data_IF_401381356072
#
_entry.id   IF_401381356072
#
_cell.length_a   1.000
_cell.length_b   1.000
_cell.length_c   1.000
_cell.angle_alpha   90.00
_cell.angle_beta   90.00
_cell.angle_gamma   90.00
#
_symmetry.space_group_name_H-M   'P 1'
#
loop_
_entity.id
_entity.type
_entity.pdbx_description
1 polymer ?
#
# COMPACT_ATOMS: atom_id res chain seq x y z
N UNK A 1 -5.81 -3.66 -0.10
CA UNK A 1 -5.31 -4.94 1.04
C UNK A 1 -5.64 -5.00 2.48
N UNK A 2 -5.63 -5.62 3.28
CA UNK A 2 -6.35 -5.83 4.97
C UNK A 2 -5.42 -6.41 5.43
N UNK A 3 -5.65 -7.15 6.74
CA UNK A 3 -4.66 -6.99 7.81
C UNK A 3 -3.90 -8.44 7.57
N UNK A 4 -4.47 -8.92 6.41
CA UNK A 4 -3.93 -10.49 6.66
C UNK A 4 -2.59 -10.35 5.22
N UNK A 5 -2.90 -9.63 4.67
CA UNK A 5 -2.06 -9.62 3.09
C UNK A 5 -0.45 -9.67 3.29
N UNK A 6 0.23 -9.10 4.94
CA UNK A 6 1.59 -8.53 5.48
C UNK A 6 2.28 -9.98 4.14
N UNK A 7 2.37 -10.93 4.10
CA UNK A 7 3.17 -11.38 3.21
C UNK A 7 3.04 -10.67 1.86
N UNK A 8 1.64 -10.69 1.14
CA UNK A 8 1.82 -9.65 0.32
C UNK A 8 2.83 -8.57 0.07
N UNK A 9 2.75 -7.47 0.80
CA UNK A 9 3.59 -6.67 1.09
C UNK A 9 5.02 -7.13 1.12
N UNK A 10 5.52 -8.18 1.92
CA UNK A 10 6.84 -8.39 1.93
C UNK A 10 7.34 -9.23 0.67
N UNK A 11 6.32 -9.54 0.01
CA UNK A 11 6.90 -10.24 -1.74
C UNK A 11 6.82 -8.80 -2.69
N UNK A 12 6.65 -7.62 -2.10
CA UNK A 12 6.54 -6.62 -3.41
C UNK A 12 8.04 -5.68 -2.90
N UNK A 13 8.70 -6.18 -1.68
CA UNK A 13 9.50 -5.25 -1.44
C UNK A 13 10.73 -4.47 -2.12
N UNK A 14 10.98 -4.57 -3.02
CA UNK A 14 11.70 -4.44 -3.99
C UNK A 14 10.89 -2.94 -4.73
N UNK A 15 9.95 -3.66 -4.76
CA UNK A 15 9.30 -2.30 -5.59
C UNK A 15 8.99 -0.81 -4.25
N UNK A 16 9.60 -1.15 -3.05
CA UNK A 16 9.59 0.17 -2.04
C UNK A 16 10.69 0.38 -1.96
N UNK A 17 10.77 2.04 -1.71
CA UNK A 17 12.08 2.52 -1.70
C UNK A 17 13.20 2.19 -0.48
N UNK A 18 12.92 1.61 0.20
CA UNK A 18 13.79 0.52 1.57
C UNK A 18 12.88 -0.27 2.12
N UNK A 19 13.11 -1.40 2.76
CA UNK A 19 12.29 -2.65 3.10
C UNK A 19 11.49 -2.34 4.15
N UNK A 20 10.22 -2.85 3.55
CA UNK A 20 9.41 -2.47 4.56
C UNK A 20 9.32 -3.33 6.08
N UNK A 21 9.01 -2.27 7.03
CA UNK A 21 9.46 -2.57 8.19
C UNK A 21 7.94 -3.66 8.84
N UNK A 22 7.89 -4.52 9.19
CA UNK A 22 7.13 -5.87 9.86
C UNK A 22 5.94 -4.77 10.92
N UNK A 23 6.29 -4.32 11.57
CA UNK A 23 5.11 -3.40 12.62
C UNK A 23 4.57 -2.37 12.03
N UNK A 24 5.27 -1.59 11.02
CA UNK A 24 4.64 -0.49 10.47
C UNK A 24 3.58 -1.59 9.37
N UNK A 25 3.82 -1.99 8.90
CA UNK A 25 3.10 -3.12 7.58
C UNK A 25 1.85 -3.60 8.36
N UNK A 26 2.36 -4.25 9.64
CA UNK A 26 0.84 -4.39 10.48
C UNK A 26 -0.07 -3.43 10.67
N UNK A 27 0.44 -2.25 11.34
CA UNK A 27 -0.55 -0.69 11.43
C UNK A 27 -1.23 -0.53 10.52
N UNK A 28 -0.24 -0.09 9.70
CA UNK A 28 -0.93 0.22 7.92
C UNK A 28 -2.14 -0.18 7.50
N UNK A 29 -2.06 -1.59 7.57
CA UNK A 29 -3.11 -2.74 6.80
C UNK A 29 -4.27 -2.95 8.00
N UNK A 30 -4.29 -2.72 9.02
CA UNK A 30 -4.91 -2.82 10.40
C UNK A 30 -5.78 -1.37 10.28
N UNK A 31 -5.55 -0.51 9.81
CA UNK A 31 -6.23 0.69 9.18
C UNK A 31 -7.00 0.95 8.41
N UNK A 32 -8.20 1.03 8.52
CA UNK A 32 -9.58 1.36 7.77
C UNK A 32 -9.40 1.93 6.71
N UNK A 33 -8.99 3.61 7.26
CA UNK A 33 -8.63 4.28 6.20
C UNK A 33 -7.43 4.88 5.39
N UNK A 34 -6.40 3.43 5.66
CA UNK A 34 -5.43 3.37 4.91
C UNK A 34 -5.40 1.94 3.67
N UNK A 35 -4.72 2.45 2.45
CA UNK A 35 -5.24 2.04 1.41
C UNK A 35 -3.94 1.29 0.76
N UNK A 36 -3.51 0.32 0.77
CA UNK A 36 -2.32 -0.46 -0.22
C UNK A 36 -2.82 -1.44 -1.65
N UNK A 37 -2.13 -1.21 -2.45
CA UNK A 37 -2.74 -1.93 -3.80
C UNK A 37 -1.49 -2.41 -4.11
N UNK A 38 -1.62 -3.64 -4.96
CA UNK A 38 -0.24 -3.72 -5.78
C UNK A 38 -0.94 -4.80 -6.54
N UNK A 39 -0.47 -4.51 -7.90
CA UNK A 39 -0.32 -4.91 -9.02
C UNK A 39 0.36 -5.97 -9.54
N UNK A 40 -0.27 -6.87 -10.06
CA UNK A 40 0.69 -8.12 -10.59
C UNK A 40 0.67 -8.77 -11.82
N UNK A 41 1.52 -8.85 -12.22
CA UNK A 41 2.23 -9.73 -13.75
C UNK A 41 2.70 -10.48 -13.69
N UNK A 42 1.77 -12.08 -14.45
CA UNK A 42 2.31 -13.40 -13.93
C UNK A 42 2.81 -13.63 -12.84
N UNK A 43 1.61 -12.82 -11.67
CA UNK A 43 2.07 -13.23 -10.48
C UNK A 43 2.88 -13.13 -9.63
N UNK A 44 3.99 -11.87 -10.44
CA UNK A 44 4.97 -11.31 -9.59
C UNK A 44 4.43 -9.81 -9.26
N UNK A 45 4.61 -9.05 -8.36
CA UNK A 45 4.03 -7.83 -7.96
C UNK A 45 5.45 -6.94 -9.20
N UNK A 46 4.86 -6.21 -9.72
CA UNK A 46 4.92 -5.45 -10.39
C UNK A 46 4.45 -3.99 -10.29
N UNK A 47 3.68 -3.51 -9.29
CA UNK A 47 3.78 -2.33 -9.16
C UNK A 47 2.92 -1.74 -7.88
N UNK A 48 2.83 -1.11 -6.95
CA UNK A 48 1.59 -0.72 -6.07
C UNK A 48 1.27 0.96 -5.94
N UNK A 49 0.36 0.90 -5.33
CA UNK A 49 0.16 2.58 -4.96
C UNK A 49 -0.34 2.30 -3.45
N UNK A 50 0.34 3.47 -2.55
CA UNK A 50 -0.60 3.82 -1.31
C UNK A 50 -1.05 4.79 -1.13
N UNK A 51 -1.69 5.01 -0.37
CA UNK A 51 -2.28 6.47 0.34
C UNK A 51 -3.57 6.25 1.60
N UNK A 52 -3.71 7.57 1.97
CA UNK A 52 -4.66 7.55 3.16
C UNK A 52 -6.28 8.19 2.87
N UNK A 53 -7.26 7.55 3.25
CA UNK A 53 -8.62 8.68 3.49
C UNK A 53 -8.24 9.52 4.40
N UNK A 54 -8.66 11.07 4.16
CA UNK A 54 -8.81 11.61 5.09
C UNK A 54 -10.64 12.20 4.77
N UNK A 55 -11.28 12.35 5.74
CA UNK A 55 -12.87 12.77 5.79
C UNK A 55 -12.61 14.68 6.32
N UNK A 56 -12.94 15.22 4.95
CA UNK A 56 -12.88 16.63 5.32
C UNK A 56 -14.21 16.94 6.09
N UNK A 57 -14.59 17.76 6.94
CA UNK A 57 -15.91 17.98 7.57
C UNK A 57 -17.01 18.82 6.57
N UNK A 58 -16.47 18.94 5.55
CA UNK A 58 -17.49 20.00 4.44
C UNK A 58 -17.78 19.49 3.18
N UNK A 59 -16.39 18.68 2.98
CA UNK A 59 -16.30 17.98 1.56
C UNK A 59 -16.54 16.19 1.12
N UNK A 60 -16.51 15.55 2.36
CA UNK A 60 -16.71 14.54 2.20
C UNK A 60 -15.09 13.56 2.66
N UNK A 61 -14.61 12.40 1.66
CA UNK A 61 -13.91 11.89 1.71
C UNK A 61 -13.02 12.34 0.68
N UNK A 62 -11.88 12.31 0.92
CA UNK A 62 -10.97 12.51 0.17
C UNK A 62 -9.75 11.75 0.15
N UNK A 63 -8.85 11.60 -0.79
CA UNK A 63 -7.46 10.47 -1.05
C UNK A 63 -6.29 10.79 -1.35
N UNK A 64 -5.45 10.84 -0.04
CA UNK A 64 -3.86 11.14 -0.37
C UNK A 64 -3.14 9.81 -0.48
N UNK A 65 -2.47 10.14 -1.96
CA UNK A 65 -1.63 9.27 -2.67
C UNK A 65 -0.09 9.70 -1.86
N UNK A 66 0.43 8.27 -1.04
CA UNK A 66 1.91 8.49 -0.38
C UNK A 66 3.26 8.46 -2.05
N UNK A 67 2.78 6.93 -1.80
CA UNK A 67 3.70 6.22 -2.71
C UNK A 67 3.28 5.65 -3.93
N UNK A 68 3.54 5.56 -5.40
CA UNK A 68 3.61 4.56 -6.37
C UNK A 68 5.17 4.51 -7.07
N UNK A 69 4.99 3.30 -7.37
CA UNK A 69 5.92 2.99 -7.97
C UNK A 69 5.72 1.82 -9.07
N UNK A 70 6.16 1.44 -10.19
CA UNK A 70 5.84 0.67 -10.78
C UNK A 70 7.58 -0.13 -11.40
N UNK A 71 7.48 -1.39 -11.49
CA UNK A 71 9.01 -2.28 -11.73
C UNK A 71 9.11 -1.49 -13.15
N UNK A 72 10.82 -1.23 -13.26
CA UNK A 72 10.99 -0.80 -14.95
C UNK A 72 11.29 -1.68 -15.86
N UNK A 73 11.70 -3.44 -15.18
CA UNK A 73 12.11 -4.56 -16.12
C UNK A 73 13.22 -4.75 -16.18
#
# INVERSE_FOLDING_TARGET
>A
MGPDDHGRVIAARHLFDYPPRPAAVNRFLADSNHHLLIAYSNDVPAGFVSGVEVTHPDKGAEMFLYELAVDEG
#
